data_IF_099462605344
#
_entry.id   IF_099462605344
#
_cell.length_a   1.000
_cell.length_b   1.000
_cell.length_c   1.000
_cell.angle_alpha   90.00
_cell.angle_beta   90.00
_cell.angle_gamma   90.00
#
_symmetry.space_group_name_H-M   'P 1'
#
loop_
_entity.id
_entity.type
_entity.pdbx_description
1 polymer ?
#
# COMPACT_ATOMS: atom_id res chain seq x y z
N UNK A 1 -37.65 1.54 7.56
CA UNK A 1 -38.45 1.06 8.00
C UNK A 1 -38.05 -0.29 8.84
N UNK A 2 -37.95 -0.03 10.10
CA UNK A 2 -37.82 -1.34 11.37
C UNK A 2 -39.09 -2.30 11.26
N UNK A 3 -38.85 -3.45 10.99
CA UNK A 3 -39.99 -4.63 11.49
C UNK A 3 -39.27 -6.06 11.45
N UNK A 4 -39.94 -6.83 12.17
CA UNK A 4 -39.61 -8.00 12.33
C UNK A 4 -40.66 -8.76 11.78
N UNK A 5 -39.82 -9.70 11.10
CA UNK A 5 -40.59 -11.40 10.38
C UNK A 5 -40.05 -12.38 11.06
N UNK A 6 -40.79 -13.54 11.66
CA UNK A 6 -40.27 -14.35 12.29
C UNK A 6 -38.70 -14.17 13.37
N UNK A 7 -37.64 -14.78 13.13
CA UNK A 7 -36.31 -14.50 13.58
C UNK A 7 -35.66 -13.71 12.67
N UNK A 8 -36.06 -13.01 11.94
CA UNK A 8 -35.53 -12.10 10.98
C UNK A 8 -35.91 -10.39 11.53
N UNK A 9 -34.96 -9.76 11.97
CA UNK A 9 -35.35 -8.25 11.99
C UNK A 9 -34.94 -7.60 10.45
N UNK A 10 -35.39 -6.67 9.99
CA UNK A 10 -35.43 -6.09 9.13
C UNK A 10 -35.15 -4.37 9.08
N UNK A 11 -33.92 -3.60 8.47
CA UNK A 11 -33.76 -2.24 8.73
C UNK A 11 -33.08 -1.74 7.63
N UNK A 12 -34.79 -1.06 6.87
CA UNK A 12 -34.52 -0.96 5.76
C UNK A 12 -34.78 0.34 5.50
N UNK A 13 -34.61 1.05 4.10
CA UNK A 13 -34.82 2.30 3.77
C UNK A 13 -34.31 3.78 4.56
N UNK A 14 -33.59 3.61 5.59
CA UNK A 14 -32.88 4.72 5.98
C UNK A 14 -32.15 5.95 5.31
N UNK A 15 -32.49 6.77 5.05
CA UNK A 15 -31.56 7.59 4.73
C UNK A 15 -30.17 8.73 5.16
N UNK A 16 -30.95 8.98 6.63
CA UNK A 16 -29.91 9.75 7.51
C UNK A 16 -30.32 9.16 8.96
N UNK A 17 -29.32 9.45 9.73
CA UNK A 17 -29.67 9.28 11.62
C UNK A 17 -28.95 7.75 12.06
N UNK A 18 -29.16 7.67 13.42
CA UNK A 18 -29.18 6.77 14.10
C UNK A 18 -29.71 6.21 14.45
N UNK A 19 -29.78 4.52 14.51
CA UNK A 19 -30.76 3.41 15.46
C UNK A 19 -29.55 2.71 16.13
N UNK A 20 -30.65 2.06 17.35
CA UNK A 20 -29.92 0.97 18.08
C UNK A 20 -31.30 0.05 18.25
N UNK A 21 -30.72 -1.07 17.93
CA UNK A 21 -31.91 -2.23 17.49
C UNK A 21 -31.12 -3.55 18.83
N UNK A 22 -32.03 -3.67 19.51
CA UNK A 22 -31.52 -5.23 20.51
C UNK A 22 -32.23 -6.33 19.74
N UNK A 23 -31.53 -7.74 19.35
CA UNK A 23 -31.75 -8.73 19.16
C UNK A 23 -32.59 -9.64 19.82
N UNK A 24 -32.87 -9.25 20.91
CA UNK A 24 -34.15 -10.26 21.96
C UNK A 24 -33.53 -11.98 22.44
N UNK A 25 -33.21 -12.36 21.25
CA UNK A 25 -32.79 -13.80 21.21
C UNK A 25 -31.35 -14.30 20.31
N UNK A 26 -30.41 -14.99 20.91
CA UNK A 26 -29.21 -15.10 19.88
C UNK A 26 -29.53 -16.08 18.50
N UNK A 27 -30.51 -16.81 18.32
CA UNK A 27 -30.73 -17.28 17.41
C UNK A 27 -31.07 -15.73 15.93
N UNK A 28 -31.55 -14.92 16.88
CA UNK A 28 -32.33 -14.59 15.44
C UNK A 28 -31.17 -13.63 14.47
N UNK A 29 -31.87 -12.65 13.30
CA UNK A 29 -30.60 -12.85 12.55
C UNK A 29 -30.86 -11.08 12.17
N UNK A 30 -30.30 -10.43 11.70
CA UNK A 30 -30.32 -9.11 10.83
C UNK A 30 -30.02 -8.69 9.87
N UNK A 31 -31.05 -8.08 9.21
CA UNK A 31 -30.69 -7.60 7.90
C UNK A 31 -30.96 -6.22 7.60
N UNK A 32 -29.89 -5.39 7.12
CA UNK A 32 -30.27 -4.14 6.90
C UNK A 32 -29.60 -4.30 4.93
N UNK A 33 -30.85 -2.75 4.60
CA UNK A 33 -31.10 -3.06 3.55
C UNK A 33 -30.94 -1.83 2.82
N UNK A 34 -30.60 -0.89 1.62
CA UNK A 34 -30.86 0.10 1.09
C UNK A 34 -30.82 1.41 1.83
N UNK A 35 -30.16 1.51 3.06
CA UNK A 35 -30.13 2.61 3.66
C UNK A 35 -28.43 3.41 3.45
N UNK A 36 -28.56 4.65 3.46
CA UNK A 36 -27.76 5.54 3.48
C UNK A 36 -27.26 6.43 4.46
N UNK A 37 -26.01 6.86 4.62
CA UNK A 37 -25.40 8.08 5.28
C UNK A 37 -26.13 7.73 6.74
N UNK A 38 -25.96 6.78 7.26
CA UNK A 38 -27.18 6.06 8.56
C UNK A 38 -25.94 5.35 9.34
N UNK A 39 -26.03 5.48 10.26
CA UNK A 39 -25.61 4.63 11.70
C UNK A 39 -26.97 3.71 12.24
N UNK A 40 -26.55 2.17 12.49
CA UNK A 40 -26.77 1.13 13.71
C UNK A 40 -25.78 0.61 14.46
N UNK A 41 -26.33 0.49 15.58
CA UNK A 41 -25.98 -0.46 16.59
C UNK A 41 -26.77 -1.69 16.76
N UNK A 42 -26.09 -2.61 16.26
CA UNK A 42 -26.85 -3.41 17.23
C UNK A 42 -26.62 -4.55 18.16
N UNK A 43 -27.29 -4.55 19.21
CA UNK A 43 -27.09 -4.94 20.27
C UNK A 43 -27.21 -6.06 21.17
N UNK A 44 -26.56 -6.98 21.96
CA UNK A 44 -26.32 -8.23 21.73
C UNK A 44 -25.83 -9.30 21.04
N UNK A 45 -25.57 -10.52 21.44
CA UNK A 45 -25.42 -11.51 20.54
C UNK A 45 -26.43 -11.87 19.65
N UNK A 46 -26.48 -12.17 18.47
CA UNK A 46 -26.99 -12.27 17.08
C UNK A 46 -26.32 -13.83 15.99
N UNK A 47 -27.55 -14.14 15.29
CA UNK A 47 -26.79 -15.10 14.70
C UNK A 47 -26.22 -15.18 13.36
N UNK A 48 -26.25 -14.08 12.36
CA UNK A 48 -25.89 -13.06 11.33
C UNK A 48 -26.74 -12.14 10.90
N UNK A 49 -25.70 -11.06 10.23
CA UNK A 49 -26.25 -10.16 9.86
C UNK A 49 -25.67 -9.58 8.09
N UNK A 50 -27.06 -9.71 7.86
CA UNK A 50 -26.62 -9.19 6.00
C UNK A 50 -26.89 -7.87 5.75
N UNK A 51 -25.92 -7.34 5.19
CA UNK A 51 -25.95 -5.57 4.70
C UNK A 51 -26.17 -6.00 2.83
N UNK A 52 -27.10 -5.05 2.45
CA UNK A 52 -27.55 -4.98 1.13
C UNK A 52 -27.70 -4.10 0.80
N UNK A 53 -26.98 -3.02 -0.71
CA UNK A 53 -27.34 -2.30 -1.04
C UNK A 53 -27.08 -0.95 -0.17
N UNK A 54 -26.49 -1.15 0.36
CA UNK A 54 -26.14 -0.10 1.73
C UNK A 54 -24.94 1.01 0.94
N UNK A 55 -25.30 2.53 1.47
CA UNK A 55 -24.19 3.56 0.88
C UNK A 55 -24.02 4.25 2.50
N UNK A 56 -22.88 5.04 2.26
CA UNK A 56 -22.17 5.60 3.11
C UNK A 56 -22.58 5.52 4.94
N UNK A 57 -22.52 3.78 5.10
CA UNK A 57 -22.79 3.40 6.25
C UNK A 57 -22.28 2.83 7.66
N UNK A 58 -22.82 3.07 8.85
CA UNK A 58 -21.56 2.73 9.85
C UNK A 58 -22.66 2.03 10.41
N UNK A 59 -22.34 0.53 10.41
CA UNK A 59 -22.82 -0.91 11.37
C UNK A 59 -21.70 -0.95 12.67
N UNK A 60 -22.04 -1.19 13.54
CA UNK A 60 -21.54 -1.31 15.10
C UNK A 60 -22.47 -2.57 15.68
N UNK A 61 -21.52 -3.67 16.13
CA UNK A 61 -22.32 -4.90 16.67
C UNK A 61 -20.88 -5.57 17.63
N UNK A 62 -22.10 -6.76 18.18
CA UNK A 62 -20.69 -7.50 19.38
C UNK A 62 -20.16 -8.60 19.01
N UNK A 63 -21.12 -9.58 18.99
CA UNK A 63 -20.86 -10.76 18.84
C UNK A 63 -21.86 -11.62 17.74
N UNK A 64 -20.91 -12.07 17.23
CA UNK A 64 -22.15 -13.05 15.60
C UNK A 64 -21.98 -14.50 15.77
N UNK A 65 -22.86 -15.50 15.56
CA UNK A 65 -22.74 -16.92 16.04
C UNK A 65 -22.14 -17.50 14.59
N UNK A 66 -22.57 -17.02 13.06
CA UNK A 66 -22.42 -17.50 12.07
C UNK A 66 -21.32 -16.65 11.25
N UNK A 67 -21.62 -15.08 11.52
CA UNK A 67 -21.06 -14.13 10.52
C UNK A 67 -21.82 -13.21 10.26
N UNK A 68 -20.69 -12.53 9.14
CA UNK A 68 -21.96 -10.90 8.54
C UNK A 68 -21.27 -11.33 6.93
N UNK A 69 -22.22 -10.91 6.19
CA UNK A 69 -22.46 -10.78 4.72
C UNK A 69 -22.15 -9.40 4.34
N UNK A 70 -21.76 -8.77 3.63
CA UNK A 70 -22.02 -7.94 2.44
C UNK A 70 -22.47 -7.60 1.40
N UNK A 71 -23.15 -7.07 0.79
CA UNK A 71 -23.11 -7.56 -0.67
C UNK A 71 -24.08 -6.08 -1.40
N UNK A 72 -22.97 -5.59 -2.69
CA UNK A 72 -23.88 -4.69 -3.16
C UNK A 72 -23.88 -2.98 -2.59
N UNK A 73 -22.43 -3.02 -1.30
CA UNK A 73 -22.31 -2.10 -0.40
C UNK A 73 -21.34 -1.12 -1.19
N UNK A 74 -21.53 0.90 -0.50
CA UNK A 74 -19.90 1.48 -1.09
C UNK A 74 -19.79 2.12 0.46
N UNK A 75 -18.80 2.77 0.82
CA UNK A 75 -18.28 3.31 1.98
C UNK A 75 -19.14 2.47 2.81
N UNK A 76 -18.92 1.52 3.42
CA UNK A 76 -18.83 0.90 4.62
C UNK A 76 -18.35 1.07 5.65
N UNK A 77 -18.40 0.91 6.60
CA UNK A 77 -17.87 0.62 8.04
C UNK A 77 -18.85 0.11 8.80
N UNK A 78 -18.25 -1.47 9.33
CA UNK A 78 -18.74 -2.62 9.76
C UNK A 78 -17.56 -2.62 11.23
N UNK A 79 -17.90 -2.09 12.58
CA UNK A 79 -17.32 -2.27 13.96
C UNK A 79 -18.06 -3.51 14.55
N UNK A 80 -17.14 -4.70 14.87
CA UNK A 80 -17.23 -6.12 15.39
C UNK A 80 -16.55 -5.90 16.72
N UNK A 81 -17.12 -5.34 18.04
CA UNK A 81 -16.41 -5.11 19.31
C UNK A 81 -16.23 -6.25 20.03
N UNK A 82 -16.76 -7.84 19.19
CA UNK A 82 -16.99 -8.93 20.07
C UNK A 82 -16.35 -9.77 19.35
N UNK A 83 -16.45 -10.89 19.33
CA UNK A 83 -16.13 -11.86 18.10
C UNK A 83 -17.46 -12.27 16.90
N UNK A 84 -16.95 -12.56 15.90
CA UNK A 84 -17.40 -13.31 14.27
C UNK A 84 -16.27 -13.94 14.10
N UNK A 85 -16.88 -15.20 13.20
CA UNK A 85 -16.39 -16.73 12.74
C UNK A 85 -15.47 -16.10 11.20
N UNK A 86 -16.46 -15.17 10.50
CA UNK A 86 -16.14 -15.06 9.37
C UNK A 86 -16.96 -13.16 9.14
N UNK A 87 -16.02 -12.62 7.85
CA UNK A 87 -16.92 -11.60 7.30
C UNK A 87 -16.55 -12.06 5.15
N UNK A 88 -17.90 -12.11 4.97
CA UNK A 88 -18.10 -12.25 3.41
C UNK A 88 -18.38 -10.80 2.56
N UNK A 89 -17.66 -9.87 1.58
CA UNK A 89 -17.81 -9.04 0.72
C UNK A 89 -17.76 -9.10 -0.56
N UNK A 90 -19.12 -8.92 -0.79
CA UNK A 90 -19.13 -9.16 -2.19
C UNK A 90 -19.76 -7.90 -3.08
N UNK A 91 -19.20 -7.85 -4.14
CA UNK A 91 -20.23 -6.43 -5.07
C UNK A 91 -19.51 -5.07 -4.60
N UNK A 92 -19.02 -4.85 -3.08
CA UNK A 92 -18.92 -3.86 -2.75
C UNK A 92 -17.75 -3.19 -3.16
N UNK A 93 -17.40 -1.88 -2.31
CA UNK A 93 -16.78 -0.73 -2.58
C UNK A 93 -16.15 -0.11 -1.41
N UNK A 94 -14.80 0.12 -1.13
CA UNK A 94 -14.86 0.75 0.35
C UNK A 94 -15.19 0.49 1.30
N UNK A 95 -14.84 -0.58 2.16
CA UNK A 95 -15.51 -1.27 3.27
C UNK A 95 -14.23 -1.57 4.03
N UNK A 96 -14.37 -0.64 5.36
CA UNK A 96 -13.53 -0.78 6.53
C UNK A 96 -14.21 -1.74 7.42
N UNK A 97 -13.45 -2.94 7.60
CA UNK A 97 -13.56 -3.72 9.09
C UNK A 97 -12.77 -3.97 9.94
N UNK A 98 -13.61 -3.22 10.75
CA UNK A 98 -13.05 -2.69 12.21
C UNK A 98 -13.22 -4.29 13.37
N UNK A 99 -12.33 -4.71 13.56
CA UNK A 99 -12.58 -6.42 14.64
C UNK A 99 -11.59 -5.66 15.89
N UNK A 100 -12.52 -6.84 16.98
CA UNK A 100 -12.04 -6.79 18.46
C UNK A 100 -10.90 -7.65 17.93
N UNK A 101 -10.07 -7.62 19.23
CA UNK A 101 -8.70 -8.36 19.54
C UNK A 101 -9.09 -9.99 20.15
N UNK A 102 -10.24 -10.23 20.10
CA UNK A 102 -10.99 -11.61 20.48
C UNK A 102 -11.42 -11.93 18.50
N UNK A 103 -10.93 -11.43 17.89
CA UNK A 103 -11.14 -11.66 16.20
C UNK A 103 -9.58 -12.34 16.00
N UNK A 104 -9.30 -13.44 16.25
CA UNK A 104 -7.84 -13.60 15.74
C UNK A 104 -7.71 -14.71 14.67
N UNK A 105 -8.32 -15.23 14.49
CA UNK A 105 -8.53 -15.99 13.10
C UNK A 105 -9.79 -16.03 12.58
N UNK A 106 -9.92 -14.59 12.43
CA UNK A 106 -11.34 -14.20 11.41
C UNK A 106 -11.03 -14.86 10.44
N UNK A 107 -11.43 -15.52 9.23
CA UNK A 107 -12.00 -15.44 7.66
C UNK A 107 -12.55 -14.15 7.21
N UNK A 108 -12.16 -14.15 6.27
CA UNK A 108 -12.73 -12.83 5.33
C UNK A 108 -12.75 -13.41 3.29
N UNK A 109 -13.99 -12.99 3.10
CA UNK A 109 -13.95 -14.11 1.70
C UNK A 109 -14.27 -12.60 0.91
N UNK A 110 -13.92 -12.54 -0.06
CA UNK A 110 -14.21 -11.10 -1.00
C UNK A 110 -14.41 -11.72 -2.31
N UNK A 111 -15.22 -10.85 -2.71
CA UNK A 111 -15.91 -11.37 -4.53
C UNK A 111 -16.08 -10.02 -4.96
N UNK A 112 -15.34 -9.59 -6.48
CA UNK A 112 -15.85 -8.32 -7.18
C UNK A 112 -15.81 -7.12 -6.39
N UNK A 113 -14.79 -6.83 -5.28
CA UNK A 113 -14.64 -6.14 -4.58
C UNK A 113 -13.65 -4.92 -4.81
N UNK A 114 -13.82 -3.89 -4.54
CA UNK A 114 -12.43 -2.62 -4.46
C UNK A 114 -12.39 -1.89 -3.16
N UNK A 115 -10.90 -1.40 -2.66
CA UNK A 115 -10.73 -0.93 -1.27
C UNK A 115 -11.35 -1.57 -0.24
N UNK A 116 -11.15 -2.87 -0.12
CA UNK A 116 -11.57 -3.46 1.23
C UNK A 116 -10.70 -3.35 2.32
N UNK A 117 -10.42 -2.81 3.63
CA UNK A 117 -9.52 -2.47 4.60
C UNK A 117 -9.71 -3.20 6.05
N UNK A 118 -9.27 -4.19 6.84
CA UNK A 118 -9.38 -4.97 7.87
C UNK A 118 -8.51 -3.93 9.44
N UNK A 119 -8.87 -3.85 10.21
CA UNK A 119 -8.62 -2.93 10.96
C UNK A 119 -8.90 -3.72 12.90
N UNK A 120 -7.33 -3.40 13.42
CA UNK A 120 -8.00 -3.17 15.12
C UNK A 120 -8.97 -2.27 15.52
N UNK A 121 -10.04 -2.38 15.66
CA UNK A 121 -10.62 -1.21 16.68
C UNK A 121 -10.09 -0.62 17.98
N UNK A 122 -9.69 -1.58 18.47
CA UNK A 122 -8.88 -1.04 20.10
C UNK A 122 -7.33 -0.62 19.56
N UNK A 123 -6.70 -0.48 18.14
CA UNK A 123 -5.46 -0.14 17.81
C UNK A 123 -6.09 0.17 16.63
N UNK A 124 -6.03 2.12 16.71
CA UNK A 124 -6.20 1.96 15.84
C UNK A 124 -5.66 2.57 14.18
N UNK A 125 -4.07 2.32 14.49
CA UNK A 125 -3.05 2.45 13.80
C UNK A 125 -3.08 1.61 12.70
N UNK A 126 -3.12 0.32 12.44
CA UNK A 126 -2.56 -0.53 11.52
C UNK A 126 -3.92 -0.62 10.58
N UNK A 127 -4.21 -0.63 9.48
CA UNK A 127 -5.07 -1.00 8.38
C UNK A 127 -3.83 -1.97 7.59
N UNK A 128 -4.55 -3.58 7.62
CA UNK A 128 -4.59 -4.19 6.44
C UNK A 128 -5.32 -4.14 5.50
N UNK A 129 -5.08 -4.13 3.88
CA UNK A 129 -5.70 -4.16 2.78
C UNK A 129 -5.83 -5.63 2.25
N UNK A 130 -7.03 -6.15 1.79
CA UNK A 130 -7.20 -7.18 1.08
C UNK A 130 -6.50 -7.04 -0.40
N UNK A 131 -6.12 -8.23 -0.63
CA UNK A 131 -5.43 -8.11 -2.65
C UNK A 131 -7.29 -8.16 -3.16
N UNK A 132 -7.15 -7.28 -3.81
CA UNK A 132 -8.48 -7.27 -4.94
C UNK A 132 -8.33 -8.06 -6.34
N UNK A 133 -6.95 -7.90 -6.28
CA UNK A 133 -6.68 -8.41 -7.84
C UNK A 133 -5.40 -9.68 -8.09
N UNK A 134 -5.60 -10.66 -8.98
CA UNK A 134 -4.52 -11.81 -8.49
C UNK A 134 -3.92 -11.89 -10.32
N UNK A 135 -2.52 -12.42 -10.48
CA UNK A 135 -1.92 -12.69 -11.41
C UNK A 135 -2.18 -13.81 -11.47
N UNK A 136 -3.00 -14.45 -12.60
CA UNK A 136 -2.87 -15.94 -13.48
C UNK A 136 -1.81 -16.38 -14.48
N UNK A 137 -1.20 -17.23 -13.78
CA UNK A 137 -0.49 -17.81 -14.81
C UNK A 137 -0.11 -19.32 -14.85
N UNK A 138 0.15 -19.54 -16.32
CA UNK A 138 0.11 -21.45 -16.17
C UNK A 138 1.32 -21.45 -16.13
N UNK A 139 1.73 -22.52 -15.86
CA UNK A 139 3.30 -23.08 -15.06
C UNK A 139 3.83 -24.10 -16.56
N UNK A 140 4.66 -24.28 -16.68
CA UNK A 140 5.57 -25.40 -17.54
C UNK A 140 4.86 -26.66 -17.42
N UNK A 141 4.35 -26.72 -16.01
CA UNK A 141 3.62 -28.39 -15.79
C UNK A 141 2.11 -28.34 -16.36
N UNK A 142 1.54 -27.11 -16.74
CA UNK A 142 0.12 -27.17 -17.02
C UNK A 142 -0.63 -26.96 -15.52
N UNK A 143 0.28 -26.01 -15.09
CA UNK A 143 -0.98 -25.68 -13.57
C UNK A 143 -1.17 -24.23 -13.57
N UNK A 144 -2.27 -23.78 -13.11
CA UNK A 144 -2.85 -22.26 -13.20
C UNK A 144 -2.26 -22.36 -11.65
N UNK A 145 -1.36 -21.08 -11.82
CA UNK A 145 -0.76 -20.31 -10.27
C UNK A 145 -1.75 -19.02 -9.87
N UNK A 146 -1.75 -18.78 -9.23
CA UNK A 146 -2.91 -17.47 -8.73
C UNK A 146 -2.32 -16.54 -7.70
N UNK A 147 -1.50 -15.53 -7.99
CA UNK A 147 -0.62 -14.94 -7.01
C UNK A 147 -1.62 -13.38 -6.58
N UNK A 148 -1.59 -13.19 -5.62
CA UNK A 148 -2.45 -12.04 -4.99
C UNK A 148 -1.29 -10.92 -5.85
N UNK A 149 -1.77 -9.59 -6.53
CA UNK A 149 -1.85 -8.69 -6.47
C UNK A 149 -2.06 -7.66 -5.45
N UNK A 150 -1.08 -7.38 -4.15
CA UNK A 150 -1.22 -6.99 -3.25
C UNK A 150 -2.03 -5.19 -3.58
N UNK A 151 -3.22 -5.03 -3.39
CA UNK A 151 -3.23 -3.50 -3.55
C UNK A 151 -2.61 -2.94 -2.13
N UNK A 152 -1.33 -2.28 -3.03
CA UNK A 152 -0.51 -1.73 -2.11
C UNK A 152 0.80 -2.83 -1.81
N UNK A 153 1.28 -3.51 -3.04
CA UNK A 153 3.11 -3.56 -3.18
C UNK A 153 3.33 -2.24 -3.67
N UNK A 154 3.79 -1.30 -3.21
CA UNK A 154 3.83 -0.07 -3.86
C UNK A 154 5.16 0.06 -2.87
N UNK A 155 6.07 0.89 -3.93
CA UNK A 155 7.79 1.23 -3.40
C UNK A 155 8.10 1.24 -2.10
N UNK A 156 7.03 1.48 -1.08
CA UNK A 156 7.47 1.29 0.27
C UNK A 156 7.67 -0.22 0.70
N UNK A 157 6.69 -1.37 -0.01
CA UNK A 157 7.18 -2.82 0.35
C UNK A 157 8.55 -3.43 -0.75
N UNK A 158 8.31 -2.54 -1.55
CA UNK A 158 9.92 -2.92 -2.09
C UNK A 158 11.20 -2.27 -1.86
N UNK A 159 10.94 -1.06 -1.47
CA UNK A 159 11.88 -0.50 -0.04
C UNK A 159 12.31 -1.63 1.04
N UNK A 160 11.56 -2.29 1.53
CA UNK A 160 11.31 -2.63 3.09
C UNK A 160 12.10 -4.10 2.67
N UNK A 161 11.80 -4.93 1.59
CA UNK A 161 12.34 -6.05 1.18
C UNK A 161 13.98 -5.89 1.13
N UNK A 162 14.05 -4.40 0.10
CA UNK A 162 15.38 -4.38 0.08
C UNK A 162 16.52 -4.48 0.73
N UNK A 163 15.64 -3.44 2.25
CA UNK A 163 16.51 -2.94 3.69
C UNK A 163 16.69 -4.92 4.16
N UNK A 164 15.46 -5.82 4.22
CA UNK A 164 15.50 -6.71 4.77
C UNK A 164 16.72 -7.80 4.19
N UNK A 165 17.16 -7.62 2.52
CA UNK A 165 17.58 -8.43 1.82
C UNK A 165 19.49 -7.86 2.16
N UNK A 166 19.72 -6.91 2.91
CA UNK A 166 20.72 -6.02 3.03
C UNK A 166 21.95 -6.40 1.73
N UNK A 167 21.21 -6.54 0.72
CA UNK A 167 22.31 -6.89 -0.65
C UNK A 167 22.46 -5.13 -1.46
N UNK A 168 23.61 -5.41 -1.46
CA UNK A 168 24.43 -4.25 -2.42
C UNK A 168 24.25 -3.19 -1.74
N UNK A 169 24.47 -2.91 -0.45
CA UNK A 169 24.29 -1.48 0.51
C UNK A 169 25.69 -0.99 0.51
N UNK A 170 25.55 0.35 1.07
CA UNK A 170 26.88 1.03 0.29
C UNK A 170 26.96 2.12 1.91
N UNK A 171 26.43 1.72 3.02
CA UNK A 171 26.82 2.21 4.41
C UNK A 171 25.82 1.31 5.47
N UNK A 172 26.96 1.45 6.70
CA UNK A 172 26.48 1.20 7.96
C UNK A 172 25.99 1.73 8.87
N UNK A 173 25.08 1.40 9.45
CA UNK A 173 24.48 2.35 10.94
C UNK A 173 24.65 1.13 11.84
N UNK A 174 25.08 1.71 13.16
CA UNK A 174 25.47 0.87 14.66
C UNK A 174 24.49 1.08 15.24
N UNK A 175 24.10 0.27 16.02
CA UNK A 175 22.83 0.18 17.28
C UNK A 175 23.92 -0.38 18.82
N UNK A 176 23.60 -0.37 19.66
CA UNK A 176 24.34 -0.60 21.17
C UNK A 176 25.09 -2.01 20.99
N UNK A 177 24.32 -3.32 20.49
CA UNK A 177 24.35 -4.45 20.40
C UNK A 177 24.44 -5.28 18.77
N UNK A 178 23.89 -3.99 17.85
CA UNK A 178 24.34 -4.54 16.41
C UNK A 178 24.43 -3.47 15.28
N UNK A 179 25.07 -4.41 13.96
CA UNK A 179 25.51 -3.03 13.16
C UNK A 179 24.37 -3.22 11.64
N UNK A 180 23.84 -2.48 11.60
CA UNK A 180 22.76 -2.17 10.31
C UNK A 180 23.31 -2.28 8.76
N UNK A 181 23.25 -3.54 8.02
CA UNK A 181 23.70 -2.50 6.26
C UNK A 181 22.29 -2.05 5.85
N UNK A 182 22.59 -0.71 4.95
CA UNK A 182 21.80 0.18 4.50
C UNK A 182 21.98 1.06 3.42
N UNK A 183 21.61 1.69 2.29
CA UNK A 183 21.35 1.92 1.39
C UNK A 183 21.54 3.52 1.33
N UNK A 184 22.36 4.07 1.39
CA UNK A 184 22.89 5.70 1.96
C UNK A 184 21.79 6.56 1.39
N UNK A 185 21.92 6.53 -0.09
CA UNK A 185 20.30 7.18 -0.57
C UNK A 185 19.23 7.29 0.15
N UNK A 186 18.33 6.02 0.35
CA UNK A 186 17.49 5.76 0.71
C UNK A 186 17.43 6.48 1.93
N UNK A 187 18.36 6.16 2.85
CA UNK A 187 18.03 7.34 4.03
C UNK A 187 18.08 8.56 3.71
N UNK A 188 18.98 9.68 2.63
CA UNK A 188 19.12 11.07 2.50
C UNK A 188 17.62 11.02 1.86
N UNK A 189 17.00 10.26 1.20
CA UNK A 189 15.66 11.03 0.59
C UNK A 189 14.70 11.17 1.69
N UNK A 190 15.20 10.43 2.46
CA UNK A 190 14.32 10.73 3.81
C UNK A 190 14.40 11.63 5.27
N UNK A 191 16.08 11.54 5.33
CA UNK A 191 16.03 12.42 6.19
C UNK A 191 16.69 14.03 6.09
N UNK A 192 17.41 13.61 4.91
CA UNK A 192 18.07 14.63 4.44
C UNK A 192 19.58 14.15 4.44
N UNK A 193 20.52 15.37 4.83
CA UNK A 193 21.49 14.65 4.83
C UNK A 193 22.27 14.09 6.42
N UNK A 194 23.00 13.50 6.23
CA UNK A 194 23.46 12.58 7.30
C UNK A 194 24.32 13.08 7.64
N UNK A 195 24.89 13.57 9.01
CA UNK A 195 26.44 13.69 9.91
C UNK A 195 26.30 12.33 10.55
N UNK A 196 27.66 12.58 10.78
CA UNK A 196 28.66 11.21 12.05
C UNK A 196 28.01 11.68 13.09
N UNK A 197 27.25 12.66 14.05
CA UNK A 197 26.82 12.81 15.04
C UNK A 197 25.66 12.33 15.05
N UNK A 198 24.89 12.08 14.16
CA UNK A 198 23.96 11.46 13.62
C UNK A 198 24.22 9.67 13.66
N UNK A 199 24.73 9.68 13.23
CA UNK A 199 25.14 8.05 13.32
C UNK A 199 25.08 7.30 14.77
N UNK A 200 26.76 8.48 15.68
CA UNK A 200 26.97 7.92 16.26
C UNK A 200 25.53 8.10 17.63
N UNK A 201 24.46 8.84 17.09
CA UNK A 201 23.72 8.89 17.95
C UNK A 201 22.75 8.06 17.95
N UNK A 202 22.74 7.28 17.00
CA UNK A 202 22.18 5.56 16.61
C UNK A 202 22.64 4.57 17.56
N UNK A 203 24.16 4.85 17.80
CA UNK A 203 24.97 3.67 18.81
C UNK A 203 24.32 3.49 20.22
N UNK A 204 23.10 4.35 20.66
CA UNK A 204 23.42 4.86 22.21
C UNK A 204 21.81 4.14 22.01
N UNK A 205 20.90 3.54 20.90
CA UNK A 205 19.52 2.75 21.04
C UNK A 205 19.90 1.27 20.95
N UNK A 206 19.35 0.48 21.31
CA UNK A 206 19.27 -1.01 21.29
C UNK A 206 18.92 -1.03 19.47
N UNK A 207 19.18 -2.57 19.42
CA UNK A 207 19.13 -2.70 18.05
C UNK A 207 17.25 -2.96 17.62
N UNK A 208 16.81 -3.15 18.44
CA UNK A 208 15.22 -3.25 17.85
C UNK A 208 14.75 -1.65 17.91
N UNK A 209 15.34 -0.73 18.62
CA UNK A 209 14.69 0.75 18.33
C UNK A 209 15.28 0.78 16.45
N UNK A 210 16.30 1.04 16.72
CA UNK A 210 16.90 1.19 15.34
C UNK A 210 16.40 0.48 14.37
N UNK A 211 16.58 -0.74 14.53
CA UNK A 211 15.40 -1.53 13.65
C UNK A 211 13.88 -1.03 12.95
N UNK A 212 13.61 -0.57 14.14
CA UNK A 212 12.33 0.21 13.95
C UNK A 212 11.81 1.51 12.93
N UNK A 213 12.99 1.74 13.52
CA UNK A 213 13.38 3.43 12.99
C UNK A 213 13.80 3.46 11.02
N UNK A 214 14.79 1.91 10.88
CA UNK A 214 15.12 1.53 9.68
C UNK A 214 14.16 1.36 8.77
N UNK A 215 12.81 0.25 10.05
CA UNK A 215 11.85 -0.12 8.74
C UNK A 215 11.03 1.02 8.57
N UNK A 216 11.38 2.20 9.23
CA UNK A 216 10.44 3.53 8.96
C UNK A 216 10.64 4.35 7.84
N UNK A 217 12.14 4.34 7.93
CA UNK A 217 12.59 5.16 6.50
C UNK A 217 12.19 4.70 5.05
N UNK A 218 12.35 3.04 5.18
CA UNK A 218 12.01 2.13 3.71
C UNK A 218 11.03 2.38 3.48
N UNK A 219 9.82 2.30 4.29
CA UNK A 219 8.24 1.57 3.95
C UNK A 219 7.35 3.22 4.37
N UNK A 220 8.00 3.97 5.34
CA UNK A 220 7.09 5.07 6.00
C UNK A 220 6.17 4.18 7.04
N UNK A 221 6.12 2.87 7.14
CA UNK A 221 5.19 1.91 8.17
C UNK A 221 5.52 2.55 9.74
N UNK A 222 5.19 2.06 10.81
CA UNK A 222 5.38 2.50 12.08
C UNK A 222 4.94 1.36 13.01
N UNK A 223 5.94 0.63 13.32
CA UNK A 223 5.75 -0.44 14.38
C UNK A 223 5.94 0.04 15.77
N UNK A 224 6.57 0.98 15.99
CA UNK A 224 6.98 1.37 17.32
C UNK A 224 6.88 3.10 17.11
N UNK A 225 5.61 3.88 17.31
CA UNK A 225 6.08 5.39 16.99
C UNK A 225 6.92 6.18 18.42
N UNK A 226 6.97 5.61 19.38
CA UNK A 226 7.65 6.49 20.58
C UNK A 226 9.60 6.21 20.45
N UNK A 227 10.16 4.85 20.08
CA UNK A 227 11.21 5.14 19.66
C UNK A 227 11.35 5.95 18.08
N UNK A 228 10.39 5.89 17.15
CA UNK A 228 11.52 6.71 16.21
C UNK A 228 10.71 7.77 15.94
N UNK A 229 9.96 8.21 16.86
CA UNK A 229 9.44 10.09 17.09
C UNK A 229 10.78 10.50 18.00
N UNK A 230 11.81 9.31 19.34
CA UNK A 230 12.10 9.92 19.57
C UNK A 230 13.74 10.01 18.97
N UNK A 231 13.52 9.35 17.85
CA UNK A 231 15.38 9.46 17.47
C UNK A 231 14.79 10.68 16.09
N UNK A 232 13.86 10.87 15.87
CA UNK A 232 13.65 11.50 14.39
C UNK A 232 13.55 13.11 15.86
N UNK A 233 13.21 13.36 16.30
CA UNK A 233 13.13 14.86 16.93
C UNK A 233 14.53 15.39 17.41
N UNK A 234 15.24 13.74 17.94
CA UNK A 234 16.76 14.46 17.86
C UNK A 234 17.73 14.73 16.85
N UNK A 235 17.23 14.41 15.63
CA UNK A 235 18.06 14.35 14.61
C UNK A 235 16.91 16.18 14.12
N UNK A 236 16.27 16.21 14.85
CA UNK A 236 15.93 17.75 14.90
C UNK A 236 14.61 17.78 13.50
N UNK A 237 13.41 16.58 13.71
CA UNK A 237 12.52 16.69 12.81
C UNK A 237 11.57 17.15 13.67
N UNK A 238 10.43 18.18 13.80
CA UNK A 238 9.26 18.46 14.46
C UNK A 238 7.96 17.55 14.11
N UNK A 239 7.42 17.41 15.25
CA UNK A 239 5.98 16.70 15.47
C UNK A 239 5.21 16.67 14.40
N UNK A 240 5.34 17.76 13.80
CA UNK A 240 4.38 17.86 12.61
C UNK A 240 4.87 17.31 11.28
N UNK A 241 6.28 17.37 11.27
CA UNK A 241 7.27 16.95 10.22
C UNK A 241 7.53 15.29 10.15
N UNK A 242 7.22 14.90 11.20
CA UNK A 242 7.17 13.30 11.57
C UNK A 242 5.87 12.76 11.26
N UNK A 243 4.58 13.32 11.67
CA UNK A 243 3.36 13.15 11.08
C UNK A 243 3.09 13.19 9.35
N UNK A 244 3.60 14.57 8.78
CA UNK A 244 3.70 14.03 7.36
C UNK A 244 4.42 13.07 6.75
N UNK A 245 5.66 13.09 7.29
CA UNK A 245 6.37 11.74 6.84
C UNK A 245 6.25 10.63 6.93
N UNK A 246 5.16 9.98 8.15
CA UNK A 246 5.02 8.97 8.35
C UNK A 246 3.67 8.19 7.29
N UNK A 247 3.67 6.99 7.09
CA UNK A 247 2.79 5.98 6.37
C UNK A 247 3.08 6.40 4.88
N UNK A 248 2.55 5.48 3.95
CA UNK A 248 2.62 5.48 2.66
C UNK A 248 2.83 6.49 1.91
N UNK A 249 1.99 7.69 2.39
CA UNK A 249 1.60 8.94 1.47
C UNK A 249 2.90 9.89 1.74
N UNK A 250 3.65 9.69 3.49
CA UNK A 250 4.78 10.33 3.45
C UNK A 250 5.84 10.06 2.68
N UNK A 251 5.97 9.00 2.59
CA UNK A 251 7.19 8.15 2.08
C UNK A 251 7.06 8.25 0.37
N UNK A 252 5.89 8.28 0.19
CA UNK A 252 5.80 8.94 -1.57
C UNK A 252 5.86 10.56 -1.91
N UNK A 253 5.81 10.69 -0.92
CA UNK A 253 5.64 12.65 -1.01
C UNK A 253 7.17 12.98 -0.74
N UNK A 254 8.23 12.02 0.04
CA UNK A 254 9.41 12.49 -0.20
C UNK A 254 10.47 12.21 -1.54
N UNK A 255 9.72 11.14 -1.87
CA UNK A 255 10.36 10.26 -3.07
C UNK A 255 10.20 10.94 -4.07
N UNK A 256 9.06 11.89 -4.15
CA UNK A 256 8.68 12.36 -5.61
C UNK A 256 9.44 13.66 -5.59
N UNK A 257 9.27 14.17 -4.06
CA UNK A 257 10.03 15.69 -4.19
C UNK A 257 11.55 15.51 -4.20
N UNK A 258 12.19 14.35 -3.87
CA UNK A 258 13.94 14.23 -4.46
C UNK A 258 13.77 13.85 -5.97
N UNK A 259 12.81 13.34 -6.60
CA UNK A 259 12.96 12.92 -7.87
C UNK A 259 12.45 14.17 -8.48
N UNK A 260 12.56 15.13 -8.43
CA UNK A 260 12.22 16.63 -8.62
C UNK A 260 13.46 17.33 -8.29
N UNK A 261 14.31 17.04 -7.39
CA UNK A 261 15.40 17.49 -7.21
C UNK A 261 16.64 16.51 -7.28
N UNK A 262 17.93 17.34 -7.48
CA UNK A 262 19.13 16.60 -8.23
C UNK A 262 20.41 16.64 -6.59
N UNK A 263 20.03 16.51 -5.20
CA UNK A 263 20.98 16.74 -4.23
C UNK A 263 21.34 15.56 -3.90
N UNK A 264 20.64 14.27 -3.63
CA UNK A 264 21.18 13.10 -3.15
C UNK A 264 21.00 12.05 -4.21
N UNK A 265 21.34 12.57 -5.64
CA UNK A 265 21.28 11.56 -6.74
C UNK A 265 22.76 10.98 -6.78
N UNK A 266 22.94 9.97 -6.40
CA UNK A 266 24.27 9.03 -6.76
C UNK A 266 24.27 8.39 -8.00
N UNK A 267 23.97 8.25 -8.84
CA UNK A 267 23.84 7.58 -10.00
C UNK A 267 23.59 7.73 -11.13
N UNK A 268 24.10 7.80 -12.48
CA UNK A 268 23.83 8.25 -13.56
C UNK A 268 23.32 7.54 -14.06
N UNK A 269 22.27 7.92 -15.16
CA UNK A 269 22.08 6.34 -16.44
C UNK A 269 22.28 7.62 -18.06
N UNK A 270 23.10 6.93 -18.81
CA UNK A 270 23.29 7.57 -19.84
C UNK A 270 22.51 7.05 -21.08
N UNK A 271 22.11 7.77 -21.63
CA UNK A 271 21.20 7.68 -22.87
C UNK A 271 21.79 8.33 -23.91
N UNK A 272 22.71 7.51 -24.57
CA UNK A 272 22.92 8.23 -25.55
C UNK A 272 24.07 9.82 -25.56
N UNK A 273 23.82 10.38 -25.67
CA UNK A 273 24.14 12.35 -25.50
C UNK A 273 23.60 12.86 -24.38
N UNK A 274 22.48 12.29 -24.03
CA UNK A 274 21.84 12.51 -22.21
C UNK A 274 22.04 11.95 -21.44
N UNK A 275 22.03 12.16 -20.27
CA UNK A 275 21.95 11.78 -18.88
C UNK A 275 20.66 11.63 -17.87
N UNK A 276 20.58 11.10 -17.09
CA UNK A 276 19.18 11.11 -15.89
C UNK A 276 20.11 10.32 -15.24
N UNK A 277 20.12 11.49 -13.65
CA UNK A 277 20.23 10.99 -12.44
C UNK A 277 19.26 10.47 -11.56
N UNK A 278 19.85 9.23 -11.02
CA UNK A 278 18.75 9.18 -9.99
C UNK A 278 19.28 8.10 -9.20
N UNK A 279 18.85 7.59 -8.34
CA UNK A 279 19.03 6.78 -6.56
C UNK A 279 19.25 5.20 -7.08
N UNK A 280 20.60 4.55 -7.10
CA UNK A 280 20.74 3.40 -6.80
C UNK A 280 19.78 2.19 -6.42
N UNK A 281 19.53 2.78 -5.00
CA UNK A 281 18.99 1.96 -3.88
C UNK A 281 17.36 1.52 -4.68
N UNK A 282 16.55 2.83 -5.79
CA UNK A 282 15.67 2.74 -5.96
C UNK A 282 15.61 1.93 -7.16
N UNK A 283 16.55 1.90 -8.50
CA UNK A 283 16.61 0.67 -9.37
C UNK A 283 16.50 -0.24 -8.84
N UNK A 284 17.31 -0.69 -8.04
CA UNK A 284 17.56 -2.09 -7.35
C UNK A 284 16.55 -2.80 -6.57
N UNK A 285 15.56 -1.63 -6.12
CA UNK A 285 14.69 -1.87 -5.22
C UNK A 285 13.21 -2.09 -6.99
N UNK A 286 13.68 -1.36 -7.45
CA UNK A 286 11.84 -1.59 -8.38
C UNK A 286 12.27 -2.00 -9.66
N UNK A 287 13.43 -2.50 -10.25
CA UNK A 287 13.80 -3.49 -11.16
C UNK A 287 14.43 -4.36 -10.75
N UNK A 288 14.11 -5.55 -11.22
CA UNK A 288 15.01 -7.03 -11.31
C UNK A 288 16.34 -6.79 -11.89
N UNK A 289 16.16 -6.21 -13.45
CA UNK A 289 16.96 -6.08 -14.45
C UNK A 289 18.28 -5.16 -13.70
N UNK A 290 18.07 -4.12 -13.18
CA UNK A 290 19.01 -3.60 -12.51
C UNK A 290 19.65 -4.46 -11.00
N UNK A 291 18.82 -5.15 -9.95
CA UNK A 291 19.36 -5.84 -9.47
C UNK A 291 20.63 -6.44 -9.84
N UNK A 292 19.73 -7.61 -10.80
CA UNK A 292 20.74 -8.39 -11.17
C UNK A 292 22.29 -7.93 -11.82
N UNK A 293 22.06 -6.81 -12.71
CA UNK A 293 23.15 -6.01 -12.46
C UNK A 293 23.76 -5.53 -11.87
N UNK A 294 23.63 -5.16 -11.24
CA UNK A 294 24.64 -4.59 -9.87
C UNK A 294 25.16 -5.32 -8.62
N UNK A 295 24.47 -6.65 -8.90
CA UNK A 295 24.93 -8.12 -8.26
C UNK A 295 25.93 -8.47 -8.40
N UNK A 296 25.90 -8.34 -10.27
CA UNK A 296 27.18 -9.00 -10.70
C UNK A 296 28.24 -8.47 -11.14
N UNK A 297 28.16 -7.02 -10.83
CA UNK A 297 29.02 -5.67 -10.41
C UNK A 297 30.28 -4.92 -9.48
N UNK A 298 31.06 -5.67 -9.60
CA UNK A 298 31.94 -5.63 -8.07
C UNK A 298 32.42 -4.33 -7.88
N UNK A 299 32.50 -3.52 -8.81
CA UNK A 299 33.02 -1.96 -9.19
C UNK A 299 32.40 -1.00 -8.73
N UNK A 300 31.07 -0.76 -7.68
CA UNK A 300 30.27 -0.09 -7.19
C UNK A 300 30.00 1.00 -8.48
N UNK A 301 29.53 0.79 -9.60
CA UNK A 301 29.39 1.88 -10.46
C UNK A 301 28.62 2.91 -10.36
N UNK A 302 29.09 4.40 -10.46
CA UNK A 302 28.02 5.87 -10.19
C UNK A 302 27.14 5.76 -11.58
N UNK A 303 27.70 5.34 -12.27
CA UNK A 303 27.13 5.38 -13.91
C UNK A 303 26.96 3.89 -14.69
N UNK A 304 26.13 4.19 -15.39
CA UNK A 304 25.90 2.73 -16.86
C UNK A 304 25.37 3.83 -18.01
N UNK A 305 25.57 3.08 -19.16
CA UNK A 305 24.59 2.92 -20.28
C UNK A 305 23.71 2.66 -20.33
N UNK A 306 22.39 3.42 -20.86
CA UNK A 306 21.65 2.65 -21.34
C UNK A 306 21.33 2.01 -22.51
N UNK A 307 20.76 0.19 -22.57
CA UNK A 307 21.03 -0.28 -23.44
C UNK A 307 19.89 -0.93 -23.91
N UNK A 308 18.79 -0.54 -23.32
CA UNK A 308 17.31 -0.97 -23.46
C UNK A 308 16.71 -0.20 -24.77
N UNK A 309 17.66 0.95 -25.55
CA UNK A 309 17.26 1.50 -26.83
C UNK A 309 15.95 2.26 -26.87
N UNK A 310 15.12 2.53 -25.42
CA UNK A 310 14.33 3.23 -25.54
C UNK A 310 14.30 4.45 -25.60
N UNK A 311 13.16 5.25 -25.67
CA UNK A 311 12.99 6.94 -25.69
C UNK A 311 13.27 7.28 -24.48
N UNK A 312 14.43 8.60 -24.71
CA UNK A 312 14.63 8.87 -23.19
C UNK A 312 13.11 9.73 -22.46
N UNK A 313 12.09 10.03 -23.16
CA UNK A 313 10.71 10.60 -22.56
C UNK A 313 10.07 9.34 -21.82
N UNK A 314 10.29 7.82 -22.35
CA UNK A 314 9.44 6.93 -21.57
C UNK A 314 10.87 6.10 -20.36
N UNK A 315 11.68 6.42 -20.50
CA UNK A 315 12.84 6.27 -19.27
C UNK A 315 12.62 7.08 -18.37
N UNK A 316 12.36 8.37 -18.49
CA UNK A 316 12.06 9.13 -17.16
C UNK A 316 11.08 9.08 -17.05
N UNK A 317 9.81 8.52 -18.02
CA UNK A 317 8.15 8.15 -17.30
C UNK A 317 8.48 6.61 -16.18
N UNK A 318 9.10 5.86 -16.67
CA UNK A 318 9.31 4.59 -15.97
C UNK A 318 10.24 4.63 -14.51
N UNK A 319 11.28 5.77 -14.66
CA UNK A 319 12.02 5.90 -13.12
C UNK A 319 11.10 6.99 -12.16
N UNK A 320 10.35 7.94 -12.56
CA UNK A 320 9.78 8.61 -12.04
C UNK A 320 8.32 7.69 -11.45
N UNK A 321 8.05 6.44 -11.96
CA UNK A 321 6.69 5.53 -11.73
C UNK A 321 7.77 4.66 -10.65
N UNK A 322 9.12 4.66 -10.96
CA UNK A 322 10.07 3.82 -9.61
C UNK A 322 10.06 4.72 -8.65
N UNK A 323 9.95 6.13 -8.26
CA UNK A 323 9.58 6.80 -7.22
C UNK A 323 8.10 6.95 -6.78
N UNK A 324 7.10 6.94 -7.66
CA UNK A 324 5.91 7.26 -7.20
C UNK A 324 4.62 6.73 -7.30
N UNK A 325 4.81 5.45 -7.67
CA UNK A 325 4.01 4.15 -8.06
C UNK A 325 3.23 4.85 -9.18
N UNK A 326 3.11 5.73 -9.55
CA UNK A 326 2.12 6.63 -10.69
C UNK A 326 2.79 7.11 -12.13
N UNK A 327 2.16 6.70 -13.11
CA UNK A 327 2.39 7.07 -14.33
C UNK A 327 1.76 8.14 -14.43
N UNK A 328 2.75 9.28 -14.38
CA UNK A 328 2.38 10.18 -14.47
C UNK A 328 2.06 11.43 -15.95
N UNK A 329 1.10 11.83 -16.31
CA UNK A 329 1.03 12.49 -17.43
C UNK A 329 0.78 14.04 -17.97
N UNK A 330 1.47 14.58 -17.32
CA UNK A 330 1.55 16.01 -16.55
C UNK A 330 2.78 16.46 -17.74
N UNK A 331 3.00 16.05 -18.98
CA UNK A 331 3.71 16.66 -20.14
C UNK A 331 3.13 17.06 -21.51
N UNK A 332 3.75 17.08 -22.55
CA UNK A 332 3.61 16.96 -23.79
C UNK A 332 3.92 15.59 -24.10
N UNK A 333 3.44 14.69 -24.12
CA UNK A 333 3.11 13.46 -23.96
C UNK A 333 2.38 12.81 -25.29
N UNK A 334 3.05 12.68 -26.15
CA UNK A 334 2.17 11.85 -26.81
C UNK A 334 1.90 10.48 -26.86
N UNK A 335 0.56 9.67 -26.56
CA UNK A 335 0.64 8.69 -26.16
C UNK A 335 0.98 7.73 -26.86
N UNK A 336 0.48 7.47 -28.57
CA UNK A 336 1.15 7.09 -29.02
C UNK A 336 2.45 6.39 -29.65
N UNK A 337 3.37 7.32 -29.37
CA UNK A 337 4.83 7.44 -29.05
C UNK A 337 5.27 6.86 -27.97
N UNK A 338 5.40 6.59 -27.06
CA UNK A 338 5.62 6.15 -25.95
C UNK A 338 4.96 4.81 -24.96
N UNK A 339 3.34 4.97 -25.45
CA UNK A 339 2.79 3.26 -25.10
C UNK A 339 3.64 2.04 -25.35
N UNK A 340 3.55 1.74 -26.37
CA UNK A 340 4.60 0.65 -26.82
C UNK A 340 5.81 0.44 -26.16
N UNK A 341 6.70 1.69 -26.40
CA UNK A 341 8.08 1.94 -25.80
C UNK A 341 7.92 1.52 -24.21
N UNK A 342 6.88 1.84 -23.42
CA UNK A 342 6.55 2.09 -22.04
C UNK A 342 6.28 0.45 -22.03
N UNK A 343 5.49 -0.12 -22.20
CA UNK A 343 4.80 -1.83 -21.94
C UNK A 343 5.79 -2.95 -22.86
N UNK A 344 6.84 -2.37 -23.48
CA UNK A 344 7.66 -3.50 -23.68
C UNK A 344 9.14 -3.00 -22.52
N UNK A 345 9.24 -1.84 -21.87
CA UNK A 345 9.77 -1.38 -21.01
C UNK A 345 9.79 -2.12 -19.61
N UNK A 346 8.48 -2.44 -19.36
CA UNK A 346 7.73 -3.45 -18.11
C UNK A 346 8.70 -4.59 -18.03
N UNK A 347 8.76 -5.36 -19.15
CA UNK A 347 9.09 -6.76 -19.74
C UNK A 347 10.98 -6.55 -19.63
N UNK A 348 11.32 -5.52 -20.03
CA UNK A 348 12.72 -5.83 -20.44
C UNK A 348 13.54 -5.12 -19.11
N UNK A 349 12.85 -4.34 -18.25
CA UNK A 349 13.60 -3.71 -16.95
C UNK A 349 12.55 -4.79 -16.01
N UNK A 350 12.54 -5.71 -16.00
CA UNK A 350 11.66 -6.39 -15.11
C UNK A 350 11.09 -6.50 -13.84
N UNK A 351 10.02 -5.47 -13.91
CA UNK A 351 9.21 -4.75 -12.73
C UNK A 351 8.94 -6.14 -12.23
N UNK A 352 8.79 -5.96 -10.38
CA UNK A 352 8.31 -6.69 -9.69
C UNK A 352 7.02 -7.15 -10.32
N UNK A 353 6.57 -8.65 -10.54
CA UNK A 353 5.11 -9.16 -11.11
C UNK A 353 3.72 -8.71 -10.25
N UNK A 354 4.04 -7.83 -9.11
CA UNK A 354 3.17 -7.11 -8.17
C UNK A 354 3.40 -5.91 -8.58
N UNK A 355 3.79 -4.90 -9.13
CA UNK A 355 3.78 -3.68 -10.00
C UNK A 355 2.46 -3.32 -10.46
N UNK A 356 1.68 -2.15 -10.42
CA UNK A 356 0.75 -1.65 -11.29
C UNK A 356 1.29 -1.04 -12.16
N UNK A 357 2.36 -1.26 -12.71
CA UNK A 357 2.70 -0.30 -14.47
C UNK A 357 1.91 -0.93 -15.53
N UNK A 358 1.79 -1.80 -15.34
CA UNK A 358 0.77 -2.29 -17.13
C UNK A 358 -0.48 -2.21 -16.85
N UNK A 359 -0.98 -1.83 -15.50
CA UNK A 359 -2.36 -1.81 -15.37
C UNK A 359 -2.51 -0.44 -15.73
N UNK A 360 -1.77 0.94 -14.84
CA UNK A 360 -1.66 1.57 -15.27
C UNK A 360 -2.12 2.19 -17.02
N UNK A 361 -1.01 1.78 -17.76
CA UNK A 361 -0.34 1.82 -18.93
C UNK A 361 -2.10 1.44 -19.84
N UNK A 362 -2.66 0.73 -19.53
CA UNK A 362 -3.82 -0.31 -19.76
C UNK A 362 -4.72 0.95 -19.80
N UNK A 363 -4.95 1.47 -18.51
CA UNK A 363 -5.97 2.84 -18.03
C UNK A 363 -5.78 3.78 -18.71
N UNK A 364 -4.46 3.89 -18.92
CA UNK A 364 -4.37 5.39 -20.00
C UNK A 364 -4.84 4.98 -21.59
N UNK A 365 -4.43 3.72 -21.40
CA UNK A 365 -5.29 3.59 -22.86
C UNK A 365 -6.72 4.10 -23.19
N UNK A 366 -7.25 3.09 -22.12
CA UNK A 366 -8.89 3.46 -22.31
C UNK A 366 -9.63 4.84 -22.40
N UNK A 367 -8.49 5.44 -21.43
CA UNK A 367 -8.73 7.11 -21.64
C UNK A 367 -8.98 7.90 -22.69
N UNK A 368 -7.67 7.28 -23.15
CA UNK A 368 -7.01 7.76 -24.36
C UNK A 368 -8.04 7.62 -25.69
N UNK A 369 -8.49 6.12 -26.05
CA UNK A 369 -9.59 5.84 -27.01
C UNK A 369 -10.82 6.13 -26.69
N UNK A 370 -11.02 6.54 -25.35
CA UNK A 370 -12.78 7.12 -25.23
C UNK A 370 -12.09 8.82 -25.35
N UNK A 371 -11.53 9.72 -25.26
CA UNK A 371 -10.87 10.92 -25.91
C UNK A 371 -10.87 10.79 -27.53
N UNK A 372 -10.40 9.64 -28.25
CA UNK A 372 -10.42 9.34 -29.73
C UNK A 372 -11.59 9.51 -30.27
N UNK A 373 -12.33 8.18 -29.31
CA UNK A 373 -14.04 8.84 -30.17
C UNK A 373 -14.93 9.48 -29.94
N UNK A 374 -14.59 10.84 -29.05
CA UNK A 374 -14.98 12.13 -28.97
C UNK A 374 -15.01 13.21 -29.51
N UNK A 375 -13.76 13.00 -30.34
CA UNK A 375 -13.26 13.90 -31.32
C UNK A 375 -13.97 13.42 -33.02
#
# INVERSE_FOLDING_TARGET
MIHTNYRRIFVEGFKKGERVIDTEKPRNSVQVSKCSNFKLTINEKFSNLLILSCLDCTIELSNLIAGCEMVNCKNLIIKITGYSPNVVVDLCEGVLIQISNKCENIQIYTSKTSNICVQKYEQSSLKLYIPVRFMSKISKENKLINTPCDIARGVGQDLLDLYTSQEITDMEVSSMDKTFKVHSDILQIRLGKIDEQTLLFLERFHSSNVDSFLKWVYSGLVTNINHITEILNQIGFSEEQIKEKTGNEGLIKDLKCDWANSEFKNFTLKLGNDEIKCHKGILIARSKLYFNMFLSINDQPTEISDYSGRNKKSIKILLEYFYTDLITTDGDWNFDEVYDDLYDASDFFQLSINSNFEYQLELLKEEHEKKSKKK
#
